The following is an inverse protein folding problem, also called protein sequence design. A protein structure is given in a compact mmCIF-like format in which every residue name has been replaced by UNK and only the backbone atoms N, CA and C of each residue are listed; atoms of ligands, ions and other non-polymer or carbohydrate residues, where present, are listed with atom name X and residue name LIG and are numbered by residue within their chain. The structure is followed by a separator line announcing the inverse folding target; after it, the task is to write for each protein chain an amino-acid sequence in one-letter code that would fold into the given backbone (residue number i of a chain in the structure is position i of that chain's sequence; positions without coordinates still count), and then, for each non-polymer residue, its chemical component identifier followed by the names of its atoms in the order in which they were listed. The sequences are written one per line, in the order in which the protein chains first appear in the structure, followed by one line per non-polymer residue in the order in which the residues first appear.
data_IF_102072518755
#
_entry.id   IF_102072518755
#
_cell.length_a   1.000
_cell.length_b   1.000
_cell.length_c   1.000
_cell.angle_alpha   90.00
_cell.angle_beta   90.00
_cell.angle_gamma   90.00
#
_symmetry.space_group_name_H-M   'P 1'
#
loop_
_entity.id
_entity.type
_entity.pdbx_description
1 polymer ?
#
# COMPACT_ATOMS: atom_id res chain seq x y z
N UNK A 1 -7.92 -7.09 4.79
CA UNK A 1 -7.33 -6.34 3.47
C UNK A 1 -5.60 -6.56 3.02
N UNK A 2 -5.29 -6.76 4.62
CA UNK A 2 -3.87 -6.45 4.85
C UNK A 2 -3.15 -7.39 4.37
N UNK A 3 -3.66 -8.89 4.49
CA UNK A 3 -2.77 -9.56 4.10
C UNK A 3 -2.96 -9.16 2.40
N UNK A 4 -3.89 -9.57 1.69
CA UNK A 4 -4.17 -9.08 0.26
C UNK A 4 -2.92 -7.99 -0.20
N UNK A 5 -3.16 -7.04 0.61
CA UNK A 5 -1.84 -5.96 0.16
C UNK A 5 -0.59 -6.23 0.46
N UNK A 6 -0.59 -7.15 1.56
CA UNK A 6 1.11 -7.78 1.43
C UNK A 6 1.32 -8.69 0.74
N UNK A 7 0.73 -9.68 0.36
CA UNK A 7 0.94 -10.52 -0.77
C UNK A 7 1.37 -9.53 -2.46
N UNK A 8 0.78 -8.96 -2.75
CA UNK A 8 0.65 -8.12 -4.19
C UNK A 8 1.91 -7.33 -4.15
N UNK A 9 2.26 -6.82 -2.65
CA UNK A 9 3.28 -5.45 -2.65
C UNK A 9 4.77 -6.45 -2.74
N UNK A 10 4.37 -7.48 -1.89
CA UNK A 10 5.64 -8.19 -1.78
C UNK A 10 6.38 -8.92 -3.24
N UNK A 11 5.19 -9.15 -3.85
CA UNK A 11 5.27 -9.69 -4.96
C UNK A 11 5.81 -8.67 -5.88
N UNK A 12 5.91 -7.31 -6.32
CA UNK A 12 6.63 -6.23 -6.90
C UNK A 12 7.72 -5.69 -6.69
N UNK A 13 8.38 -6.29 -5.36
CA UNK A 13 9.39 -5.33 -4.65
C UNK A 13 10.65 -6.37 -5.09
N UNK A 14 11.69 -5.98 -4.81
CA UNK A 14 13.09 -6.23 -4.89
C UNK A 14 13.50 -7.00 -3.03
N UNK A 15 12.93 -6.07 -2.10
CA UNK A 15 13.15 -5.95 -1.03
C UNK A 15 11.73 -6.25 -0.14
N UNK A 16 11.41 -7.58 -0.32
CA UNK A 16 10.03 -8.05 0.42
C UNK A 16 10.12 -7.72 1.95
N UNK A 17 11.42 -7.93 2.75
CA UNK A 17 11.39 -7.77 3.98
C UNK A 17 11.82 -6.40 4.39
N UNK A 18 11.58 -5.37 3.96
CA UNK A 18 11.46 -4.06 4.14
C UNK A 18 10.45 -3.37 3.71
N UNK A 19 9.15 -4.33 3.30
CA UNK A 19 8.16 -4.10 3.36
C UNK A 19 7.32 -4.05 5.01
N UNK A 20 6.24 -2.98 4.91
CA UNK A 20 5.47 -2.47 6.48
C UNK A 20 3.96 -2.14 6.08
N UNK A 21 3.41 -2.82 6.31
CA UNK A 21 2.10 -1.99 6.10
C UNK A 21 1.20 -1.78 7.59
N UNK A 22 0.96 -0.76 7.73
CA UNK A 22 0.54 -0.03 8.86
C UNK A 22 -0.84 0.08 8.79
N UNK A 23 -2.13 -0.03 9.53
CA UNK A 23 -3.44 0.55 9.19
C UNK A 23 -3.64 1.45 10.76
N UNK A 24 -4.56 2.42 10.02
CA UNK A 24 -4.37 3.36 10.77
C UNK A 24 -5.89 4.07 10.22
N UNK A 25 -6.83 4.14 11.45
CA UNK A 25 -8.26 4.64 11.50
C UNK A 25 -7.76 5.94 11.58
N UNK A 26 -8.84 6.53 10.81
CA UNK A 26 -8.84 7.79 10.28
C UNK A 26 -10.52 7.97 9.71
N UNK A 27 -11.25 8.74 10.41
CA UNK A 27 -12.78 8.97 10.23
C UNK A 27 -13.78 8.03 9.79
N UNK A 28 -13.29 6.94 9.89
CA UNK A 28 -14.17 5.79 9.60
C UNK A 28 -13.57 5.04 8.23
N UNK A 29 -12.14 5.56 8.00
CA UNK A 29 -11.57 4.92 6.89
C UNK A 29 -10.21 4.34 7.59
N UNK A 30 -10.30 3.41 6.86
CA UNK A 30 -8.72 2.65 7.63
C UNK A 30 -7.73 3.06 6.28
N UNK A 31 -7.03 3.53 6.68
CA UNK A 31 -5.63 3.90 5.88
C UNK A 31 -4.77 3.19 6.59
N UNK A 32 -4.09 2.35 5.04
CA UNK A 32 -3.09 1.47 4.88
C UNK A 32 -1.96 2.02 4.79
N UNK A 33 -0.75 2.63 5.45
CA UNK A 33 0.38 2.88 5.67
C UNK A 33 1.33 2.09 4.98
N UNK A 34 1.93 2.27 3.64
CA UNK A 34 2.86 1.16 3.34
C UNK A 34 4.30 2.16 3.39
N UNK A 35 5.17 1.42 4.05
CA UNK A 35 6.51 1.56 4.22
C UNK A 35 7.27 0.33 3.28
N UNK A 36 8.56 1.32 2.45
CA UNK A 36 9.02 0.43 1.53
C UNK A 36 10.65 0.68 1.25
N UNK A 37 11.15 -0.21 0.81
CA UNK A 37 12.76 -0.21 0.75
C UNK A 37 12.48 1.53 -0.36
N UNK A 38 13.48 2.35 -0.45
CA UNK A 38 13.39 3.15 -1.38
C UNK A 38 13.20 3.07 -3.07
N UNK A 39 14.65 2.09 -3.25
CA UNK A 39 14.61 1.63 -4.64
C UNK A 39 13.60 0.81 -5.21
N UNK A 40 12.34 0.79 -4.25
CA UNK A 40 10.98 -0.53 -4.58
C UNK A 40 9.65 0.71 -4.77
N UNK A 41 9.87 1.63 -4.16
CA UNK A 41 9.14 2.85 -3.79
C UNK A 41 8.64 3.64 -5.50
N UNK A 42 8.78 3.26 -6.76
CA UNK A 42 9.05 3.61 -8.04
C UNK A 42 7.83 1.99 -8.62
N UNK A 43 8.47 0.45 -8.30
CA UNK A 43 7.81 -0.31 -8.60
C UNK A 43 6.52 -0.63 -8.49
N UNK A 44 6.39 -0.38 -7.19
CA UNK A 44 4.75 0.44 -6.46
C UNK A 44 3.65 1.54 -7.30
N UNK A 45 4.82 2.61 -7.54
CA UNK A 45 4.13 3.77 -8.13
C UNK A 45 3.03 3.13 -9.00
N UNK A 46 4.72 2.32 -10.04
CA UNK A 46 4.52 1.93 -11.35
C UNK A 46 4.33 3.37 -12.92
N UNK A 47 4.52 3.11 -13.42
CA UNK A 47 4.29 4.30 -14.46
C UNK A 47 2.97 5.18 -14.53
N UNK A 48 3.63 6.12 -14.18
CA UNK A 48 2.34 7.43 -14.40
C UNK A 48 1.30 7.13 -13.02
N UNK A 49 1.91 5.90 -12.07
CA UNK A 49 0.78 5.78 -11.16
C UNK A 49 0.13 4.47 -11.21
N UNK A 50 -0.19 4.15 -12.36
CA UNK A 50 -0.55 2.99 -12.85
C UNK A 50 -0.93 1.92 -11.71
N UNK A 51 0.00 1.35 -11.73
CA UNK A 51 0.57 0.47 -10.69
C UNK A 51 -0.53 0.56 -9.28
N UNK A 52 -0.11 1.29 -9.03
CA UNK A 52 -0.55 1.99 -7.33
C UNK A 52 -2.41 2.21 -7.63
N UNK A 53 -2.78 2.97 -8.39
CA UNK A 53 -3.77 2.97 -8.76
C UNK A 53 -4.63 2.13 -8.84
N UNK A 54 -4.46 0.77 -9.35
CA UNK A 54 -4.63 -0.70 -9.82
C UNK A 54 -5.11 -1.14 -8.08
N UNK A 55 -3.97 -1.08 -7.66
CA UNK A 55 -4.11 -1.60 -6.45
C UNK A 55 -5.06 -1.00 -5.25
N UNK A 56 -5.24 0.33 -5.33
CA UNK A 56 -6.14 0.80 -4.59
C UNK A 56 -7.92 0.73 -5.35
N UNK A 57 -7.80 0.56 -5.92
CA UNK A 57 -8.54 -0.13 -6.79
C UNK A 57 -9.66 -0.93 -6.33
N UNK A 58 -8.52 -2.49 -6.45
CA UNK A 58 -8.98 -3.47 -6.02
C UNK A 58 -9.35 -3.56 -4.41
N UNK A 59 -8.18 -3.06 -3.71
CA UNK A 59 -8.24 -2.71 -2.56
C UNK A 59 -9.77 -1.95 -2.02
N UNK A 60 -10.66 -0.73 -3.22
CA UNK A 60 -11.57 -0.75 -2.34
C UNK A 60 -12.72 -1.05 -2.94
N UNK A 61 -12.88 -2.21 -3.95
CA UNK A 61 -13.69 -2.93 -4.13
C UNK A 61 -13.73 -3.96 -3.42
N UNK A 62 -12.97 -4.84 -3.01
CA UNK A 62 -12.75 -5.79 -1.74
C UNK A 62 -12.98 -5.25 -0.48
N UNK A 63 -12.98 -3.76 -0.41
CA UNK A 63 -13.28 -3.17 0.94
C UNK A 63 -14.76 -2.99 1.10
N UNK A 64 -14.92 -2.24 -0.20
CA UNK A 64 -16.55 -2.42 -0.46
C UNK A 64 -17.39 -3.28 -0.38
N UNK A 65 -17.21 -4.47 -0.60
CA UNK A 65 -18.47 -5.48 -0.64
C UNK A 65 -18.65 -6.05 1.03
N UNK A 66 -17.41 -5.87 2.18
CA UNK A 66 -17.41 -6.00 3.15
C UNK A 66 -18.09 -4.89 3.85
N UNK A 67 -18.63 -4.10 3.77
CA UNK A 67 -19.01 -2.45 4.47
C UNK A 67 -17.79 -2.02 4.88
N UNK A 68 -16.86 -2.22 4.34
CA UNK A 68 -15.50 -1.13 4.92
C UNK A 68 -14.83 -0.07 3.63
N UNK A 69 -14.44 0.90 4.71
CA UNK A 69 -13.83 1.69 3.71
C UNK A 69 -12.37 1.83 4.01
N UNK A 70 -11.36 1.17 2.86
CA UNK A 70 -10.02 1.61 3.06
C UNK A 70 -9.21 2.17 1.88
N UNK A 71 -7.96 2.51 2.04
CA UNK A 71 -6.80 2.84 1.14
C UNK A 71 -5.71 2.74 1.54
N UNK A 72 -5.26 3.29 0.60
CA UNK A 72 -3.77 2.81 0.74
C UNK A 72 -2.77 3.99 0.19
N UNK A 73 -1.36 4.47 1.27
CA UNK A 73 -0.84 5.38 0.86
C UNK A 73 0.77 5.15 1.53
N UNK A 74 1.59 5.37 0.35
CA UNK A 74 3.38 5.03 0.59
C UNK A 74 3.61 6.32 1.40
N UNK A 75 4.25 5.84 2.28
CA UNK A 75 4.67 6.90 3.57
C UNK A 75 6.12 6.71 2.93
N UNK A 76 6.67 8.14 2.67
CA UNK A 76 8.25 8.15 2.34
C UNK A 76 8.81 8.89 3.60
N UNK A 77 9.67 8.16 4.20
CA UNK A 77 10.79 8.83 5.51
C UNK A 77 11.61 9.09 5.04
N UNK A 78 11.91 10.58 5.40
CA UNK A 78 13.74 10.97 5.31
C UNK A 78 14.52 9.66 5.64
N UNK A 79 15.81 9.93 5.20
CA UNK A 79 16.68 9.41 5.30
C UNK A 79 16.94 9.94 6.56
N UNK A 80 17.56 8.93 7.49
CA UNK A 80 18.24 9.46 8.82
C UNK A 80 19.79 9.40 8.65
N UNK A 81 20.45 10.54 9.36
CA UNK A 81 21.55 10.85 8.93
C UNK A 81 22.34 11.05 10.62
#
# INVERSE_FOLDING_TARGET
MQSFLEYVVKGLVQHPDDVYITPVEREGTTVYELRLHPQDVGKVIGRQGMTINAIRSLLLAGSAKKGLRCTLEIVEEPVAR
#
